data_IF_473299896141
#
_entry.id   IF_473299896141
#
_cell.length_a   1.000
_cell.length_b   1.000
_cell.length_c   1.000
_cell.angle_alpha   90.00
_cell.angle_beta   90.00
_cell.angle_gamma   90.00
#
_symmetry.space_group_name_H-M   'P 1'
#
loop_
_entity.id
_entity.type
_entity.pdbx_description
1 polymer ?
#
# COMPACT_ATOMS: atom_id res chain seq x y z
N UNK A 1 0.56 3.25 0.58
CA UNK A 1 0.39 3.23 -0.97
C UNK A 1 0.87 3.89 -2.01
N UNK A 2 1.01 3.62 -3.13
CA UNK A 2 1.28 4.46 -4.43
C UNK A 2 0.53 3.85 -5.31
N UNK A 3 0.78 5.08 -6.47
CA UNK A 3 0.11 4.69 -7.80
C UNK A 3 1.48 4.07 -8.67
N UNK A 4 1.25 3.94 -9.10
CA UNK A 4 2.61 3.64 -10.42
C UNK A 4 3.84 4.21 -10.70
N UNK A 5 3.72 5.44 -10.58
CA UNK A 5 4.70 6.47 -10.78
C UNK A 5 5.33 6.35 -9.03
N UNK A 6 4.86 5.97 -7.77
CA UNK A 6 5.15 5.99 -6.55
C UNK A 6 4.83 7.34 -6.05
N UNK A 7 3.59 7.77 -6.56
CA UNK A 7 2.63 9.12 -5.51
C UNK A 7 2.15 8.24 -4.93
N UNK A 8 2.31 9.04 -3.34
CA UNK A 8 1.32 8.51 -2.19
C UNK A 8 -0.04 8.82 -2.40
N UNK A 9 -0.95 7.78 -2.36
CA UNK A 9 -2.63 7.71 -2.20
C UNK A 9 -3.27 8.14 -1.41
N UNK A 10 -2.24 6.81 -0.34
CA UNK A 10 -3.33 6.75 1.11
C UNK A 10 -2.06 6.25 1.65
N UNK A 11 -2.29 6.08 2.96
CA UNK A 11 -1.66 5.23 4.41
C UNK A 11 -1.99 4.93 5.25
N UNK A 12 -1.72 3.50 6.26
CA UNK A 12 -2.24 3.29 7.20
C UNK A 12 -0.86 3.04 8.07
N UNK A 13 -0.91 3.60 9.64
CA UNK A 13 -0.12 2.99 10.50
C UNK A 13 -0.81 2.49 11.65
N UNK A 14 0.06 1.44 12.63
CA UNK A 14 -0.56 0.68 13.53
C UNK A 14 0.43 0.82 14.39
N UNK A 15 -0.07 -0.39 15.84
CA UNK A 15 1.11 -0.76 16.76
C UNK A 15 1.85 -1.59 15.78
N UNK A 16 3.65 -2.30 16.05
CA UNK A 16 4.45 -3.06 15.27
C UNK A 16 3.95 -4.18 15.68
N UNK A 17 2.72 -4.67 16.68
CA UNK A 17 2.39 -6.19 16.39
C UNK A 17 1.28 -6.84 15.37
N UNK A 18 0.54 -5.55 14.98
CA UNK A 18 -0.51 -5.21 13.55
C UNK A 18 0.12 -6.17 12.74
N UNK A 19 -0.66 -7.57 12.26
CA UNK A 19 -0.20 -7.86 10.41
C UNK A 19 -0.17 -7.00 9.58
N UNK A 20 0.69 -6.78 9.14
CA UNK A 20 0.46 -5.99 7.33
C UNK A 20 -0.37 -6.40 7.17
N UNK A 21 -0.90 -7.13 6.71
CA UNK A 21 -2.14 -7.89 5.55
C UNK A 21 -3.37 -7.35 6.15
N UNK A 22 -3.35 -6.47 7.45
CA UNK A 22 -4.74 -5.72 8.09
C UNK A 22 -4.46 -4.09 7.67
N UNK A 23 -3.32 -3.98 7.40
CA UNK A 23 -2.60 -2.47 7.20
C UNK A 23 -3.28 -2.13 5.50
N UNK A 24 -3.25 -3.38 4.84
CA UNK A 24 -3.00 -2.58 3.04
C UNK A 24 -4.51 -2.48 2.60
N UNK A 25 -5.92 -3.09 3.44
CA UNK A 25 -7.35 -2.79 3.79
C UNK A 25 -7.43 -1.10 4.12
N UNK A 26 -6.95 -1.05 5.12
CA UNK A 26 -7.15 0.32 5.83
C UNK A 26 -6.45 1.38 4.74
N UNK A 27 -4.86 1.09 4.31
CA UNK A 27 -4.61 2.11 3.51
C UNK A 27 -5.12 2.33 2.20
N UNK A 28 -5.99 1.23 1.69
CA UNK A 28 -6.84 1.66 0.72
C UNK A 28 -8.30 2.56 1.05
N UNK A 29 -8.60 2.57 2.27
CA UNK A 29 -9.27 3.27 2.60
C UNK A 29 -8.85 4.73 3.04
N UNK A 30 -8.07 4.50 2.94
CA UNK A 30 -7.65 6.11 3.27
C UNK A 30 -7.41 6.96 1.37
N UNK A 31 -7.41 6.17 0.45
CA UNK A 31 -7.38 7.37 -0.35
C UNK A 31 -8.46 8.46 -0.56
N UNK A 32 -8.30 9.51 -0.77
CA UNK A 32 -8.90 10.36 -1.24
C UNK A 32 -10.38 9.91 -2.05
N UNK A 33 -11.06 10.54 -1.63
CA UNK A 33 -12.56 10.44 -2.49
C UNK A 33 -12.75 11.25 -3.85
N UNK A 34 -11.76 12.11 -3.72
CA UNK A 34 -11.09 13.23 -5.26
C UNK A 34 -10.71 12.22 -5.97
N UNK A 35 -9.76 11.38 -5.64
CA UNK A 35 -9.02 10.35 -6.47
C UNK A 35 -10.11 9.14 -7.25
N UNK A 36 -10.51 9.97 -8.59
CA UNK A 36 -10.96 8.90 -9.45
C UNK A 36 -10.40 7.31 -9.75
N UNK A 37 -10.31 6.66 -9.29
CA UNK A 37 -9.95 5.14 -9.43
C UNK A 37 -10.73 4.10 -10.52
N UNK A 38 -10.51 3.87 -11.70
CA UNK A 38 -11.17 2.74 -12.22
C UNK A 38 -11.39 1.68 -11.62
N UNK A 39 -12.46 0.83 -12.19
CA UNK A 39 -13.52 -0.26 -11.48
C UNK A 39 -11.60 -1.25 -11.74
N UNK A 40 -11.88 -2.29 -10.89
CA UNK A 40 -10.95 -3.36 -10.87
C UNK A 40 -9.51 -3.20 -10.51
N UNK A 41 -8.97 -1.88 -9.76
CA UNK A 41 -8.04 -1.26 -10.63
C UNK A 41 -6.58 -2.62 -9.87
N UNK A 42 -5.66 -2.69 -10.40
CA UNK A 42 -4.73 -3.46 -9.65
C UNK A 42 -3.96 -3.25 -8.32
N UNK A 43 -3.88 -4.17 -7.53
CA UNK A 43 -3.16 -3.54 -6.09
C UNK A 43 -2.24 -4.30 -6.13
N UNK A 44 -0.74 -4.23 -6.59
CA UNK A 44 0.66 -5.15 -6.66
C UNK A 44 0.96 -4.97 -4.81
N UNK A 45 1.25 -6.36 -4.59
CA UNK A 45 1.29 -6.56 -2.92
C UNK A 45 2.33 -7.38 -2.88
N UNK A 46 3.07 -7.65 -2.07
CA UNK A 46 4.15 -8.77 -1.58
C UNK A 46 3.71 -10.23 -1.08
N UNK A 47 4.18 -10.91 -0.76
CA UNK A 47 4.04 -12.46 -0.82
C UNK A 47 3.23 -12.75 0.96
N UNK A 48 3.25 -11.96 1.38
CA UNK A 48 2.62 -11.45 2.76
C UNK A 48 0.93 -11.70 2.69
N UNK A 49 0.79 -10.78 1.53
CA UNK A 49 -0.35 -10.67 1.14
C UNK A 49 -1.20 -11.62 0.46
N UNK A 50 -0.70 -12.68 0.46
CA UNK A 50 -1.41 -14.18 -0.61
C UNK A 50 -2.58 -14.41 0.18
N UNK A 51 -3.87 -14.10 0.36
CA UNK A 51 -4.95 -14.62 0.93
C UNK A 51 -6.05 -14.57 0.15
N UNK A 52 -6.81 -15.82 -0.48
CA UNK A 52 -7.84 -15.57 -1.26
C UNK A 52 -9.06 -15.10 -0.68
N UNK A 53 -9.22 -14.93 1.26
CA UNK A 53 -10.28 -13.98 1.31
C UNK A 53 -10.06 -12.78 1.70
N UNK A 54 -8.47 -12.20 1.60
CA UNK A 54 -8.54 -10.85 0.96
C UNK A 54 -8.60 -10.21 -0.57
N UNK A 55 -8.18 -11.41 -1.03
CA UNK A 55 -8.24 -11.40 -2.83
C UNK A 55 -9.47 -10.52 -2.93
N UNK A 56 -11.42 -11.66 -2.57
CA UNK A 56 -12.46 -11.43 -2.15
C UNK A 56 -12.94 -10.25 -2.03
N UNK A 57 -12.30 -10.44 -0.53
CA UNK A 57 -13.00 -8.80 0.17
C UNK A 57 -12.18 -7.64 -0.74
N UNK A 58 -11.47 -7.22 -1.04
CA UNK A 58 -11.11 -6.33 -2.18
C UNK A 58 -11.25 -6.57 -3.49
N UNK A 59 -11.82 -7.47 -4.25
CA UNK A 59 -12.77 -7.60 -5.55
C UNK A 59 -13.63 -6.92 -5.30
N UNK A 60 -14.98 -7.18 -3.92
CA UNK A 60 -15.58 -6.55 -4.05
C UNK A 60 -15.83 -5.29 -3.23
N UNK A 61 -14.49 -4.39 -3.50
CA UNK A 61 -14.44 -3.17 -3.48
C UNK A 61 -14.18 -2.52 -4.56
N UNK A 62 -13.72 -3.22 -5.93
CA UNK A 62 -13.28 -2.85 -6.73
C UNK A 62 -12.03 -2.84 -6.89
N UNK A 63 -11.63 -3.64 -6.24
CA UNK A 63 -9.72 -3.67 -6.68
C UNK A 63 -9.36 -5.44 -6.73
N UNK A 64 -8.20 -5.25 -7.38
CA UNK A 64 -7.54 -6.79 -7.86
C UNK A 64 -6.62 -6.97 -7.05
N UNK A 65 -6.07 -7.90 -6.32
CA UNK A 65 -5.05 -7.51 -5.97
C UNK A 65 -4.47 -8.67 -6.38
N UNK A 66 -2.83 -8.26 -6.44
CA UNK A 66 -2.32 -9.08 -7.46
C UNK A 66 -0.95 -9.19 -6.40
N UNK A 67 -0.75 -10.22 -5.70
CA UNK A 67 0.52 -10.82 -4.63
C UNK A 67 0.83 -12.43 -5.33
N UNK A 68 2.16 -12.39 -4.91
CA UNK A 68 3.02 -14.23 -5.26
C UNK A 68 2.34 -14.63 -4.56
N UNK A 69 2.46 -16.03 -4.81
CA UNK A 69 1.93 -17.14 -3.86
C UNK A 69 2.77 -17.29 -3.01
N UNK A 70 2.55 -18.11 -1.74
CA UNK A 70 3.32 -18.42 -0.53
C UNK A 70 3.47 -19.79 -1.38
N UNK A 71 4.75 -20.46 -0.61
CA UNK A 71 5.61 -21.63 -0.98
C UNK A 71 4.63 -22.57 -0.61
N UNK A 72 4.25 -23.66 -0.82
CA UNK A 72 3.95 -24.57 -0.09
C UNK A 72 2.49 -24.12 -0.07
N UNK A 73 1.64 -23.50 -1.05
CA UNK A 73 0.57 -23.16 -1.29
C UNK A 73 -0.60 -24.37 -2.43
N UNK A 74 -1.68 -24.94 -1.04
CA UNK A 74 -2.59 -25.88 -1.86
C UNK A 74 -3.40 -25.86 -3.18
N UNK A 75 -4.20 -24.67 -2.84
CA UNK A 75 -4.97 -24.50 -3.34
C UNK A 75 -4.80 -24.07 -4.94
N UNK A 76 -5.42 -23.76 -6.12
CA UNK A 76 -5.13 -23.39 -7.18
C UNK A 76 -4.90 -22.14 -7.45
N UNK A 77 -3.38 -21.73 -8.41
CA UNK A 77 -2.94 -20.65 -8.64
C UNK A 77 -4.33 -19.67 -9.22
N UNK A 78 -4.59 -18.70 -8.28
CA UNK A 78 -5.21 -17.76 -9.11
C UNK A 78 -4.63 -16.56 -10.15
N UNK A 79 -3.15 -16.47 -9.88
CA UNK A 79 -2.33 -15.14 -10.67
C UNK A 79 -2.26 -15.87 -12.00
N UNK A 80 -2.61 -14.69 -13.02
CA UNK A 80 -2.08 -14.93 -14.57
C UNK A 80 -0.64 -14.60 -14.57
N UNK A 81 0.35 -15.01 -15.02
CA UNK A 81 1.59 -14.22 -15.34
C UNK A 81 1.64 -13.32 -16.25
N UNK A 82 0.32 -13.32 -17.13
CA UNK A 82 0.59 -11.68 -18.08
C UNK A 82 -0.02 -10.71 -16.89
N UNK A 83 -0.40 -10.51 -15.52
CA UNK A 83 -0.96 -10.20 -14.55
C UNK A 83 0.25 -9.79 -13.84
N UNK A 84 1.17 -11.06 -13.33
CA UNK A 84 2.53 -10.63 -12.77
C UNK A 84 3.47 -10.16 -13.22
N UNK A 85 3.39 -9.68 -13.88
CA UNK A 85 4.56 -8.50 -14.88
C UNK A 85 3.95 -7.35 -14.27
N UNK A 86 3.42 -6.66 -13.45
CA UNK A 86 3.29 -5.60 -13.13
C UNK A 86 3.84 -6.01 -11.47
N UNK A 87 4.21 -7.00 -11.01
CA UNK A 87 4.57 -7.12 -9.97
C UNK A 87 6.31 -6.85 -9.69
N UNK A 88 6.49 -6.55 -10.65
CA UNK A 88 8.07 -6.45 -10.82
C UNK A 88 8.36 -4.54 -11.05
N UNK A 89 7.31 -4.35 -11.01
CA UNK A 89 6.74 -2.57 -10.25
C UNK A 89 7.00 -2.47 -9.13
N UNK A 90 7.49 -3.47 -7.90
CA UNK A 90 6.86 -3.36 -6.85
C UNK A 90 7.85 -2.00 -5.83
N UNK A 91 9.66 -2.35 -6.74
CA UNK A 91 10.21 -1.31 -6.27
C UNK A 91 10.06 0.22 -6.15
N UNK A 92 9.07 0.62 -6.71
CA UNK A 92 8.14 2.03 -6.49
C UNK A 92 7.57 1.92 -5.32
N UNK A 93 7.37 1.58 -4.85
CA UNK A 93 6.49 1.93 -3.42
C UNK A 93 7.91 1.73 -2.49
N UNK A 94 9.16 0.87 -2.54
CA UNK A 94 9.71 1.43 -2.05
C UNK A 94 10.86 2.17 -1.78
N UNK A 95 11.10 3.08 -3.17
CA UNK A 95 11.21 4.12 -3.51
C UNK A 95 10.51 5.13 -2.51
N UNK A 96 9.26 5.32 -2.59
CA UNK A 96 8.40 6.34 -1.70
C UNK A 96 8.64 6.27 -0.11
N UNK A 97 8.79 4.61 0.46
CA UNK A 97 9.32 4.89 1.67
C UNK A 97 10.65 5.44 1.51
N UNK A 98 11.84 4.74 0.94
CA UNK A 98 13.26 6.03 1.02
C UNK A 98 12.92 7.51 1.21
N UNK A 99 12.00 8.01 0.64
CA UNK A 99 11.75 9.68 0.93
C UNK A 99 11.30 9.74 1.78
N UNK A 100 10.12 9.00 2.62
CA UNK A 100 9.38 8.94 3.66
C UNK A 100 10.66 8.49 4.63
N UNK A 101 11.97 8.43 4.49
CA UNK A 101 12.96 8.05 5.69
C UNK A 101 13.48 8.81 5.42
N UNK A 102 12.77 10.32 4.91
CA UNK A 102 13.81 11.29 4.76
C UNK A 102 13.27 12.41 6.02
N UNK A 103 12.16 12.08 6.23
CA UNK A 103 11.16 13.01 7.13
C UNK A 103 11.76 12.10 8.81
N UNK A 104 12.14 12.55 9.81
CA UNK A 104 12.83 12.32 11.11
C UNK A 104 11.95 12.01 11.61
N UNK A 105 10.67 12.73 11.48
CA UNK A 105 9.45 12.66 12.68
C UNK A 105 9.03 11.12 12.16
N UNK A 106 8.79 11.28 10.86
CA UNK A 106 8.58 9.66 10.20
C UNK A 106 9.27 8.36 10.87
N UNK A 107 10.22 8.76 10.84
CA UNK A 107 11.29 7.52 10.98
C UNK A 107 11.49 7.33 12.66
N UNK A 108 11.39 7.83 13.58
CA UNK A 108 11.40 8.22 14.91
C UNK A 108 10.29 8.82 15.53
N UNK A 109 9.30 7.74 16.21
CA UNK A 109 7.68 8.02 16.33
C UNK A 109 8.48 8.46 18.07
N UNK A 110 8.38 9.98 18.52
CA UNK A 110 8.16 10.73 19.41
C UNK A 110 6.98 10.65 20.42
N UNK A 111 5.94 11.09 19.32
CA UNK A 111 4.28 10.98 19.98
C UNK A 111 3.91 9.78 20.35
N UNK A 112 3.58 10.05 21.93
CA UNK A 112 2.61 8.89 22.53
C UNK A 112 1.32 8.63 21.79
N UNK A 113 0.45 9.77 21.37
CA UNK A 113 -0.35 9.41 20.56
C UNK A 113 -0.52 9.05 19.34
N UNK A 114 -0.89 7.65 18.78
CA UNK A 114 -0.32 7.27 17.19
C UNK A 114 -0.94 7.92 16.31
N UNK A 115 -2.33 9.13 16.80
CA UNK A 115 -2.98 10.13 15.52
C UNK A 115 -2.18 10.98 15.40
N UNK A 116 -1.39 11.19 15.88
CA UNK A 116 -0.46 12.96 15.98
C UNK A 116 0.43 11.90 14.63
N UNK A 117 1.27 10.96 15.37
CA UNK A 117 2.10 10.43 14.56
C UNK A 117 1.57 9.79 12.85
N UNK A 118 0.36 9.76 12.88
CA UNK A 118 -0.33 9.70 11.69
C UNK A 118 -0.20 10.63 10.55
N UNK A 119 -0.64 11.73 11.40
CA UNK A 119 -0.68 13.12 11.00
C UNK A 119 0.63 13.47 10.41
N UNK A 120 1.67 12.89 11.26
CA UNK A 120 3.19 13.72 10.37
C UNK A 120 3.57 12.93 9.09
N UNK A 121 3.17 11.22 8.81
CA UNK A 121 3.13 10.43 8.34
C UNK A 121 2.35 11.18 7.13
N UNK A 122 1.22 11.96 7.03
CA UNK A 122 0.36 12.44 5.85
C UNK A 122 0.98 14.17 5.44
N UNK A 123 1.23 14.00 6.47
CA UNK A 123 2.24 15.54 6.01
C UNK A 123 3.22 15.33 5.39
N UNK A 124 4.09 14.40 5.60
CA UNK A 124 5.41 14.10 4.83
C UNK A 124 4.79 13.71 3.27
N UNK A 125 4.01 12.77 3.47
CA UNK A 125 3.68 12.44 2.53
C UNK A 125 2.76 13.33 1.12
N UNK A 126 2.37 14.50 1.93
CA UNK A 126 2.26 16.27 0.50
C UNK A 126 3.41 16.50 0.54
N UNK A 127 4.01 16.20 1.31
CA UNK A 127 5.79 16.77 1.02
C UNK A 127 5.91 16.49 -0.24
N UNK A 128 5.82 15.36 -0.31
CA UNK A 128 6.38 14.46 -1.42
C UNK A 128 5.61 14.33 -2.81
N UNK A 129 4.27 14.49 -2.26
CA UNK A 129 3.47 14.98 -3.62
C UNK A 129 3.51 15.96 -4.25
N UNK A 130 3.97 17.48 -3.05
CA UNK A 130 4.03 18.56 -3.57
C UNK A 130 5.31 18.94 -4.71
N UNK A 131 6.39 18.26 -4.17
CA UNK A 131 7.97 17.97 -4.97
C UNK A 131 7.98 17.19 -6.08
N UNK A 132 6.84 16.69 -6.78
CA UNK A 132 6.45 15.78 -7.61
C UNK A 132 5.88 16.24 -8.70
N UNK A 133 4.59 17.59 -7.87
CA UNK A 133 4.31 18.58 -8.39
C UNK A 133 5.02 19.16 -9.69
N UNK A 134 6.01 20.17 -8.96
CA UNK A 134 7.10 21.11 -9.38
C UNK A 134 8.25 20.62 -9.86
#
# INVERSE_FOLDING_TARGET
>A
MTDARGTPLGAATDAAGVSETMLGPAALADIPPCVALPPMVPVVADRAYDSDPLRGHLAGRGFRLLSPHRRGRVRPATNDGRRMRRYRRRYVVERTFAWLHGYRRVVTRFERMAELHHGFVHLALAFICLNRLL
#
